data_IF_291506431898
#
_entry.id   IF_291506431898
#
_cell.length_a   1.000
_cell.length_b   1.000
_cell.length_c   1.000
_cell.angle_alpha   90.00
_cell.angle_beta   90.00
_cell.angle_gamma   90.00
#
_symmetry.space_group_name_H-M   'P 1'
#
loop_
_entity.id
_entity.type
_entity.pdbx_description
1 polymer ?
#
# COMPACT_ATOMS: atom_id res chain seq x y z
N UNK A 1 13.62 6.25 -4.07
CA UNK A 1 13.29 4.81 -3.68
C UNK A 1 13.02 4.34 -2.60
N UNK A 2 11.39 3.36 -2.86
CA UNK A 2 10.98 2.52 -1.90
C UNK A 2 11.74 2.00 -0.92
N UNK A 3 11.26 2.25 0.43
CA UNK A 3 11.71 0.97 1.61
C UNK A 3 11.23 -0.05 1.34
N UNK A 4 11.94 -1.21 0.97
CA UNK A 4 11.49 -2.46 1.32
C UNK A 4 12.53 -3.06 2.72
N UNK A 5 12.98 -2.55 3.16
CA UNK A 5 14.11 -3.24 4.13
C UNK A 5 14.01 -4.35 5.25
N UNK A 6 12.14 -3.75 5.52
CA UNK A 6 12.04 -5.08 6.73
C UNK A 6 10.51 -5.38 6.55
N UNK A 7 10.08 -5.73 5.39
CA UNK A 7 9.01 -6.43 5.11
C UNK A 7 8.15 -7.81 5.73
N UNK A 8 6.95 -8.11 6.59
CA UNK A 8 6.68 -9.14 6.67
C UNK A 8 5.69 -10.03 5.53
N UNK A 9 5.61 -11.18 5.66
CA UNK A 9 5.03 -11.94 5.53
C UNK A 9 3.16 -12.40 5.73
N UNK A 10 2.34 -12.16 5.70
CA UNK A 10 1.47 -12.62 6.34
C UNK A 10 0.20 -12.59 5.52
N UNK A 11 -0.84 -13.27 6.15
CA UNK A 11 -1.92 -14.36 5.72
C UNK A 11 -3.35 -12.76 5.66
N UNK A 12 -3.65 -12.27 4.81
CA UNK A 12 -5.70 -11.52 4.56
C UNK A 12 -4.79 -10.39 5.77
N UNK A 13 -3.67 -9.34 5.53
CA UNK A 13 -3.50 -8.18 6.28
C UNK A 13 -3.18 -8.35 7.72
N UNK A 14 -3.43 -9.85 8.47
CA UNK A 14 -3.86 -9.95 9.82
C UNK A 14 -2.32 -9.46 10.17
N UNK A 15 -2.12 -8.10 10.71
CA UNK A 15 -1.06 -8.16 11.57
C UNK A 15 -1.22 -8.66 12.98
N UNK A 16 -2.07 -9.02 13.76
CA UNK A 16 -2.00 -9.46 14.97
C UNK A 16 -1.38 -10.91 14.71
N UNK A 17 -1.24 -11.87 13.79
CA UNK A 17 -0.43 -12.60 13.45
C UNK A 17 1.24 -13.02 14.09
N UNK A 18 1.81 -14.07 13.66
CA UNK A 18 3.16 -13.82 13.90
C UNK A 18 3.44 -14.25 12.26
N UNK A 19 4.25 -13.20 11.84
CA UNK A 19 4.91 -13.25 10.40
C UNK A 19 5.25 -14.44 10.30
N UNK A 20 4.54 -15.03 8.96
CA UNK A 20 5.04 -16.63 8.24
C UNK A 20 6.92 -16.20 7.58
N UNK A 21 6.96 -15.19 7.57
CA UNK A 21 7.73 -14.75 6.44
C UNK A 21 8.71 -13.21 6.82
N UNK A 22 9.52 -13.11 6.55
CA UNK A 22 10.58 -11.44 6.86
C UNK A 22 11.18 -11.30 5.85
N UNK A 23 11.64 -10.08 5.11
CA UNK A 23 13.04 -9.71 3.88
C UNK A 23 14.24 -9.20 4.85
N UNK A 24 14.00 -8.79 5.86
CA UNK A 24 15.06 -8.23 6.69
C UNK A 24 16.46 -7.86 5.48
N UNK A 25 16.57 -7.37 4.86
CA UNK A 25 16.77 -6.49 3.70
C UNK A 25 17.66 -7.66 3.06
N UNK A 26 16.79 -8.57 2.41
CA UNK A 26 17.77 -9.54 1.52
C UNK A 26 18.86 -10.28 2.22
N UNK A 27 19.09 -10.17 3.64
CA UNK A 27 20.20 -10.60 4.40
C UNK A 27 20.15 -12.17 4.38
N UNK A 28 21.27 -13.05 4.32
CA UNK A 28 21.26 -14.50 4.47
C UNK A 28 20.36 -14.90 5.35
N UNK A 29 19.53 -14.27 6.18
CA UNK A 29 18.69 -15.05 7.52
C UNK A 29 17.58 -14.50 7.01
N UNK A 30 17.28 -13.92 5.64
CA UNK A 30 16.14 -13.60 5.58
C UNK A 30 15.06 -14.80 4.94
N UNK A 31 14.16 -15.10 5.16
CA UNK A 31 12.91 -16.09 4.84
C UNK A 31 12.54 -15.74 3.85
N UNK A 32 12.22 -14.03 3.53
CA UNK A 32 11.60 -13.76 2.26
C UNK A 32 12.61 -13.18 1.40
N UNK A 33 13.23 -13.48 0.15
CA UNK A 33 13.25 -11.66 -0.81
C UNK A 33 12.46 -11.28 -1.65
N UNK A 34 12.32 -9.78 -2.08
CA UNK A 34 12.01 -9.37 -2.67
C UNK A 34 13.20 -8.55 -3.50
N UNK A 35 12.33 -8.55 -4.66
CA UNK A 35 12.80 -7.41 -6.10
C UNK A 35 11.75 -6.37 -6.75
N UNK A 36 12.28 -5.75 -6.98
CA UNK A 36 11.38 -4.35 -8.04
C UNK A 36 11.84 -4.37 -9.35
N UNK A 37 11.12 -4.62 -10.47
CA UNK A 37 11.85 -3.93 -11.74
C UNK A 37 10.80 -3.47 -12.48
N UNK A 38 10.93 -3.34 -13.84
CA UNK A 38 10.06 -3.04 -14.78
C UNK A 38 8.38 -3.60 -14.53
N UNK A 39 8.46 -4.49 -14.46
CA UNK A 39 6.97 -5.78 -14.51
C UNK A 39 6.16 -5.04 -13.08
N UNK A 40 7.23 -5.07 -12.03
CA UNK A 40 6.38 -4.77 -10.93
C UNK A 40 7.44 -5.41 -9.31
N UNK A 41 7.00 -5.72 -8.46
CA UNK A 41 7.35 -6.12 -7.31
C UNK A 41 7.14 -7.81 -6.91
N UNK A 42 8.51 -8.62 -7.45
CA UNK A 42 8.53 -9.85 -6.98
C UNK A 42 9.02 -10.26 -5.66
N UNK A 43 8.00 -11.87 -5.27
CA UNK A 43 8.59 -11.79 -3.76
C UNK A 43 9.13 -13.37 -3.83
N UNK A 44 9.81 -14.16 -2.78
CA UNK A 44 10.00 -15.38 -2.34
C UNK A 44 10.20 -15.68 -1.16
N UNK A 45 9.10 -16.97 -0.68
CA UNK A 45 8.87 -16.93 0.43
C UNK A 45 9.34 -18.30 0.91
N UNK A 46 10.19 -18.14 1.68
CA UNK A 46 10.34 -19.80 2.38
C UNK A 46 9.99 -20.46 3.95
N UNK A 47 8.60 -20.66 3.48
CA UNK A 47 7.79 -21.25 4.57
C UNK A 47 8.36 -22.34 5.34
N UNK A 48 8.07 -22.30 6.37
CA UNK A 48 8.31 -23.54 7.53
C UNK A 48 7.40 -24.30 7.78
N UNK A 49 6.85 -25.34 6.60
CA UNK A 49 5.59 -26.16 6.65
C UNK A 49 5.83 -27.52 7.51
N UNK A 50 7.30 -27.53 8.23
CA UNK A 50 7.07 -28.38 9.32
C UNK A 50 7.45 -28.75 10.70
N UNK A 51 7.59 -27.07 11.24
CA UNK A 51 6.84 -26.39 12.50
C UNK A 51 6.17 -25.58 12.71
N UNK A 52 5.32 -24.71 11.69
CA UNK A 52 4.41 -24.00 11.72
C UNK A 52 3.07 -24.79 11.20
N UNK A 53 2.24 -24.38 11.69
CA UNK A 53 0.80 -25.24 11.06
C UNK A 53 0.24 -24.17 10.82
N UNK A 54 0.73 -22.61 10.34
CA UNK A 54 -0.36 -21.92 9.88
C UNK A 54 0.58 -21.71 8.27
N UNK A 55 1.78 -21.92 8.35
CA UNK A 55 2.46 -21.69 6.90
C UNK A 55 2.25 -23.03 6.08
N UNK A 56 1.94 -24.79 7.05
CA UNK A 56 1.54 -25.56 5.91
C UNK A 56 0.44 -25.57 5.72
N UNK A 57 -0.52 -24.92 6.57
CA UNK A 57 -2.09 -24.52 6.04
C UNK A 57 -1.87 -23.44 5.03
N UNK A 58 -1.47 -22.44 5.10
CA UNK A 58 -1.00 -21.24 3.90
C UNK A 58 -0.73 -22.15 2.55
N UNK A 59 0.83 -23.30 3.03
CA UNK A 59 1.40 -23.72 1.51
C UNK A 59 -0.09 -24.76 0.86
N UNK A 60 -0.69 -25.40 1.77
CA UNK A 60 -1.44 -26.20 1.10
C UNK A 60 -3.08 -25.54 0.58
N UNK A 61 -3.43 -24.23 0.73
CA UNK A 61 -4.50 -23.37 0.10
C UNK A 61 -3.43 -23.29 -1.12
N UNK A 62 -2.65 -22.23 -1.25
CA UNK A 62 -2.20 -22.01 -2.49
C UNK A 62 -1.85 -23.11 -3.62
N UNK A 63 -1.33 -24.13 -3.32
CA UNK A 63 -0.63 -25.78 -3.68
C UNK A 63 -2.62 -26.04 -4.59
N UNK A 64 -3.52 -25.76 -3.87
CA UNK A 64 -4.54 -25.97 -3.99
C UNK A 64 -5.46 -24.84 -4.84
N UNK A 65 -5.00 -23.95 -5.02
CA UNK A 65 -5.18 -22.46 -5.79
C UNK A 65 -6.50 -22.00 -4.82
N UNK A 66 -6.51 -22.32 -3.37
CA UNK A 66 -7.62 -21.99 -2.38
C UNK A 66 -7.54 -20.45 -2.58
N UNK A 67 -6.36 -20.19 -2.27
CA UNK A 67 -5.46 -18.44 -2.50
C UNK A 67 -4.34 -18.89 -3.53
N UNK A 68 -4.87 -17.56 -4.25
CA UNK A 68 -4.33 -17.19 -5.58
C UNK A 68 -3.81 -15.83 -5.67
N UNK A 69 -4.40 -14.66 -4.68
CA UNK A 69 -4.11 -13.53 -5.02
C UNK A 69 -2.85 -13.00 -3.41
N UNK A 70 -2.84 -12.10 -3.86
CA UNK A 70 -1.58 -11.48 -3.01
C UNK A 70 -1.93 -9.95 -3.20
N UNK A 71 -1.54 -9.27 -2.26
CA UNK A 71 -1.91 -7.61 -1.35
C UNK A 71 -0.56 -7.21 -0.73
N UNK A 72 -0.54 -5.72 -0.32
CA UNK A 72 0.56 -5.19 0.16
C UNK A 72 0.10 -4.25 1.10
N UNK A 73 0.47 -3.77 2.60
CA UNK A 73 0.39 -2.56 2.49
C UNK A 73 1.44 -1.48 2.96
N UNK A 74 1.08 -0.46 2.32
CA UNK A 74 2.45 0.48 2.29
C UNK A 74 2.12 2.29 2.53
N UNK A 75 3.23 2.97 2.88
CA UNK A 75 2.86 4.42 3.06
C UNK A 75 3.15 4.89 1.73
N UNK A 76 2.55 6.32 1.57
CA UNK A 76 2.51 6.92 0.54
C UNK A 76 3.94 8.27 0.48
N UNK A 77 4.77 8.62 -0.16
CA UNK A 77 5.49 9.59 -0.05
C UNK A 77 5.63 10.70 -0.91
N UNK A 78 4.81 10.24 -1.97
CA UNK A 78 3.71 11.92 -2.85
C UNK A 78 2.81 11.12 -3.56
N UNK A 79 1.67 12.15 -3.43
CA UNK A 79 0.60 12.25 -4.58
C UNK A 79 0.39 13.29 -5.07
N UNK A 80 -0.67 13.16 -6.37
CA UNK A 80 -1.52 14.19 -6.89
C UNK A 80 -2.62 13.87 -6.79
N UNK A 81 -3.80 15.18 -7.00
CA UNK A 81 -5.60 15.04 -7.38
C UNK A 81 -5.70 15.53 -8.44
N UNK A 82 -6.57 14.90 -8.72
CA UNK A 82 -7.27 15.34 -9.74
C UNK A 82 -8.83 15.71 -9.54
N UNK A 83 -9.57 16.27 -10.14
CA UNK A 83 -11.00 16.87 -9.94
C UNK A 83 -11.52 16.96 -8.57
N UNK A 84 -10.55 17.78 -7.74
CA UNK A 84 -10.38 17.66 -6.17
C UNK A 84 -11.69 18.46 -5.59
N UNK A 85 -12.72 19.26 -6.87
CA UNK A 85 -13.78 20.21 -6.56
C UNK A 85 -14.60 19.37 -6.85
N UNK A 86 -14.75 17.82 -7.24
CA UNK A 86 -16.27 16.82 -7.61
C UNK A 86 -16.64 15.96 -6.55
N UNK A 87 -17.68 15.47 -6.81
CA UNK A 87 -17.32 14.27 -5.79
C UNK A 87 -17.10 12.80 -6.24
N UNK A 88 -16.11 13.16 -6.73
CA UNK A 88 -15.14 11.93 -7.49
C UNK A 88 -13.80 11.97 -7.65
N UNK A 89 -13.31 12.66 -6.98
CA UNK A 89 -11.62 13.20 -6.92
C UNK A 89 -10.77 12.05 -6.76
N UNK A 90 -9.63 11.88 -7.65
CA UNK A 90 -8.97 11.45 -8.52
C UNK A 90 -7.46 11.14 -7.77
N UNK A 91 -7.12 9.99 -7.36
CA UNK A 91 -5.86 10.10 -6.16
C UNK A 91 -4.66 9.39 -7.03
N UNK A 92 -3.77 9.97 -7.33
CA UNK A 92 -2.67 9.25 -8.28
C UNK A 92 -1.26 9.47 -7.30
N UNK A 93 -1.36 7.89 -7.06
CA UNK A 93 0.47 7.46 -5.74
C UNK A 93 1.45 7.65 -6.77
N UNK A 94 2.30 9.08 -7.11
CA UNK A 94 3.70 9.09 -7.90
C UNK A 94 4.61 8.41 -6.94
N UNK A 95 4.99 8.27 -5.51
CA UNK A 95 5.54 7.29 -5.05
C UNK A 95 5.60 6.66 -3.65
N UNK A 96 5.79 5.65 -3.51
CA UNK A 96 5.69 4.83 -2.14
C UNK A 96 6.80 4.73 -1.81
N UNK A 97 6.43 5.53 -0.09
CA UNK A 97 8.06 5.57 1.23
C UNK A 97 8.25 4.39 1.36
N UNK A 98 7.76 3.28 1.85
CA UNK A 98 7.70 2.05 2.72
C UNK A 98 6.88 0.83 2.13
N UNK A 99 6.86 -0.08 1.89
CA UNK A 99 6.11 -1.42 2.19
C UNK A 99 6.24 -1.90 3.42
N UNK A 100 4.89 -1.88 4.23
CA UNK A 100 5.25 -2.24 5.52
C UNK A 100 4.96 -4.17 5.65
N UNK A 101 3.87 -4.76 4.90
CA UNK A 101 3.59 -5.62 4.28
C UNK A 101 3.37 -6.38 3.20
N UNK A 102 3.43 -7.99 2.82
CA UNK A 102 2.88 -8.53 1.81
C UNK A 102 2.24 -9.58 2.32
N UNK A 103 1.07 -9.76 1.32
CA UNK A 103 0.16 -11.12 2.57
C UNK A 103 -0.42 -11.59 1.12
N UNK A 104 -0.09 -12.94 1.65
CA UNK A 104 -1.27 -14.16 0.61
C UNK A 104 -2.77 -13.73 1.34
N UNK A 105 -3.85 -13.44 0.10
CA UNK A 105 -5.01 -12.95 -0.03
C UNK A 105 -5.77 -13.72 0.14
N UNK A 106 -7.07 -13.56 0.27
CA UNK A 106 -8.27 -14.67 -0.12
C UNK A 106 -9.35 -13.82 -1.00
N UNK A 107 -8.97 -12.64 -0.64
CA UNK A 107 -9.90 -11.48 -1.66
C UNK A 107 -8.46 -10.63 -2.77
N UNK A 108 -7.83 -10.27 -3.34
CA UNK A 108 -6.55 -9.35 -4.15
C UNK A 108 -7.67 -8.35 -4.17
N UNK A 109 -6.77 -6.98 -3.68
CA UNK A 109 -7.14 -5.91 -3.76
C UNK A 109 -7.22 -5.34 -5.69
N UNK A 110 -6.00 -6.17 -6.40
CA UNK A 110 -5.91 -5.94 -7.39
C UNK A 110 -6.66 -6.96 -8.83
N UNK A 111 -7.43 -7.62 -8.35
CA UNK A 111 -8.34 -8.15 -8.93
C UNK A 111 -9.89 -7.62 -9.27
N UNK A 112 -9.85 -6.26 -9.82
CA UNK A 112 -11.10 -4.99 -9.62
C UNK A 112 -12.01 -5.06 -8.60
N UNK A 113 -12.22 -6.12 -7.08
CA UNK A 113 -12.67 -5.77 -6.08
C UNK A 113 -12.27 -5.35 -4.75
N UNK A 114 -13.61 -5.34 -3.76
CA UNK A 114 -12.82 -3.91 -3.01
C UNK A 114 -12.01 -4.94 -1.71
N UNK A 115 -11.19 -3.58 -1.46
CA UNK A 115 -10.08 -4.12 -0.64
C UNK A 115 -10.83 -4.25 1.00
N UNK A 116 -10.66 -5.10 1.65
CA UNK A 116 -10.94 -5.72 3.19
C UNK A 116 -10.37 -5.02 4.21
N UNK A 117 -11.38 -4.60 5.50
CA UNK A 117 -11.40 -3.99 6.00
C UNK A 117 -10.58 -2.87 6.99
N UNK A 118 -9.07 -3.96 7.20
CA UNK A 118 -8.51 -3.34 8.55
C UNK A 118 -7.27 -2.10 7.60
N UNK A 119 -6.38 -2.29 6.70
CA UNK A 119 -5.68 -1.35 5.98
C UNK A 119 -6.76 -0.11 5.31
N UNK A 120 -7.68 -0.43 5.00
CA UNK A 120 -9.29 0.34 4.54
C UNK A 120 -9.26 1.51 5.07
N UNK A 121 -9.09 1.43 6.44
CA UNK A 121 -9.31 2.70 7.38
C UNK A 121 -8.40 3.58 7.35
N UNK A 122 -6.73 3.25 7.42
CA UNK A 122 -5.94 4.22 7.10
C UNK A 122 -5.70 4.20 6.09
N UNK A 123 -6.04 3.88 4.88
CA UNK A 123 -5.79 4.56 3.85
C UNK A 123 -6.55 5.15 3.06
N UNK A 124 -7.77 5.14 3.48
CA UNK A 124 -8.83 6.21 3.35
C UNK A 124 -8.64 7.20 3.97
N UNK A 125 -8.64 7.61 5.84
CA UNK A 125 -7.47 8.37 6.55
C UNK A 125 -6.95 9.07 5.82
N UNK A 126 -5.80 8.18 5.11
CA UNK A 126 -4.54 9.14 4.58
C UNK A 126 -5.02 9.93 3.54
N UNK A 127 -5.66 9.16 2.55
CA UNK A 127 -6.82 9.78 1.47
C UNK A 127 -7.33 11.07 2.10
N UNK A 128 -8.09 11.15 2.92
CA UNK A 128 -9.13 12.21 3.21
C UNK A 128 -8.10 12.92 3.40
N UNK A 129 -6.92 12.84 4.63
CA UNK A 129 -5.90 14.29 4.74
C UNK A 129 -5.25 14.50 3.52
N UNK A 130 -5.15 13.78 2.77
CA UNK A 130 -4.15 14.64 1.98
C UNK A 130 -5.15 15.08 0.97
N UNK A 131 -6.26 14.36 0.52
CA UNK A 131 -7.25 16.12 -0.17
C UNK A 131 -7.96 17.14 0.43
N UNK A 132 -7.91 16.84 1.59
CA UNK A 132 -8.40 18.41 2.69
C UNK A 132 -7.31 19.34 2.19
N UNK A 133 -6.03 18.80 2.42
CA UNK A 133 -4.93 19.54 2.18
C UNK A 133 -4.53 20.25 1.10
N UNK A 134 -5.13 19.21 -0.24
CA UNK A 134 -4.95 19.89 -1.37
C UNK A 134 -6.35 20.50 -1.60
N UNK A 135 -7.36 20.89 -1.31
CA UNK A 135 -8.11 21.72 -1.33
C UNK A 135 -8.08 23.02 -0.80
N UNK A 136 -7.30 22.82 0.97
CA UNK A 136 -6.79 24.48 1.53
C UNK A 136 -6.07 24.65 0.61
N UNK A 137 -5.00 24.02 -0.35
CA UNK A 137 -3.78 24.56 -1.12
C UNK A 137 -4.62 25.73 -2.23
N UNK A 138 -5.45 24.64 -2.96
CA UNK A 138 -6.01 25.40 -3.74
C UNK A 138 -6.81 26.79 -3.70
N UNK A 139 -7.55 26.47 -2.40
CA UNK A 139 -8.07 27.99 -1.82
C UNK A 139 -7.34 28.76 -1.23
N UNK A 140 -6.08 28.66 -1.18
CA UNK A 140 -4.92 29.81 -0.38
C UNK A 140 -4.53 30.67 -1.86
N UNK A 141 -4.14 29.50 -2.77
CA UNK A 141 -3.86 29.60 -4.10
C UNK A 141 -5.05 30.78 -4.51
N UNK A 142 -6.38 30.80 -5.16
CA UNK A 142 -7.33 31.38 -5.79
C UNK A 142 -7.52 32.48 -4.51
N UNK A 143 -7.18 32.99 -3.05
CA UNK A 143 -7.10 33.83 -2.98
C UNK A 143 -5.93 34.95 -2.58
N UNK A 144 -4.68 34.63 -3.13
CA UNK A 144 -3.63 34.80 -3.68
C UNK A 144 -3.54 35.62 -4.78
N UNK A 145 -4.34 34.88 -5.96
CA UNK A 145 -4.42 35.33 -7.07
C UNK A 145 -5.86 36.56 -7.35
N UNK A 146 -6.67 36.30 -6.39
CA UNK A 146 -8.03 37.59 -6.33
C UNK A 146 -6.90 38.66 -5.06
N UNK A 147 -6.24 38.54 -4.79
CA UNK A 147 -5.63 39.87 -3.78
C UNK A 147 -4.89 40.78 -4.88
N UNK A 148 -3.49 39.51 -5.45
CA UNK A 148 -3.09 40.04 -6.60
C UNK A 148 -3.16 41.31 -7.80
N UNK A 149 -5.01 40.37 -8.33
CA UNK A 149 -5.49 40.95 -9.47
C UNK A 149 -6.06 42.37 -8.87
N UNK A 150 -7.03 42.98 -7.53
CA UNK A 150 -7.44 43.84 -6.62
C UNK A 150 -6.21 44.70 -6.93
N UNK A 151 -4.98 44.64 -6.29
CA UNK A 151 -4.03 44.86 -6.04
C UNK A 151 -3.78 45.96 -7.90
N UNK A 152 -3.63 45.54 -8.80
CA UNK A 152 -3.31 45.92 -10.14
C UNK A 152 -4.62 46.79 -10.77
N UNK A 153 -5.55 46.52 -10.08
CA UNK A 153 -6.56 47.49 -10.62
C UNK A 153 -6.78 48.61 -10.25
N UNK A 154 -6.00 48.59 -8.70
CA UNK A 154 -5.74 50.05 -8.63
C UNK A 154 -4.47 51.46 -8.86
#
# INVERSE_FOLDING_TARGET
TTDLKDVRFLVNHNTDMIPLARSRNNTPNSTMQMSVDEDGMSIRVDLDTENNADAKSLYSAVSRNDISGMSFMFTVDKDSWDDVDTDHPTRHIRSIRNVLEVSAVTFPAYSQTSIQARGLSEALDSAKESLESERARLTEIERRKKKIRIMMEM
#
